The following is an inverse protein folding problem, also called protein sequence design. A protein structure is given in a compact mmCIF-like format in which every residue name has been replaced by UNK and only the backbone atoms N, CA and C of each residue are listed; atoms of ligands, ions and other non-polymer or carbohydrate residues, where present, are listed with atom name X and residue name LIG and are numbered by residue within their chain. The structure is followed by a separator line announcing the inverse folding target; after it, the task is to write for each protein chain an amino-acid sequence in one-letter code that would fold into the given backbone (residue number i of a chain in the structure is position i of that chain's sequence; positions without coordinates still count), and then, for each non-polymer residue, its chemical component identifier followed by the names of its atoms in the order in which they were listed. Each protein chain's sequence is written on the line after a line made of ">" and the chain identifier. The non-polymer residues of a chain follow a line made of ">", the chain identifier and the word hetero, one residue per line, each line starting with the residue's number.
data_IF_289797298430
#
_entry.id   IF_289797298430
#
_cell.length_a   1.000
_cell.length_b   1.000
_cell.length_c   1.000
_cell.angle_alpha   90.00
_cell.angle_beta   90.00
_cell.angle_gamma   90.00
#
_symmetry.space_group_name_H-M   'P 1'
#
loop_
_entity.id
_entity.type
_entity.pdbx_description
1 polymer ?
#
# COMPACT_ATOMS: atom_id res chain seq x y z
N UNK A 1 -5.24 -6.43 2.51
CA UNK A 1 -6.17 -6.82 3.83
C UNK A 1 -7.03 -7.64 4.85
N UNK A 2 -6.68 -7.17 6.25
CA UNK A 2 -7.62 -8.51 6.99
C UNK A 2 -8.93 -9.35 6.29
N UNK A 3 -9.88 -8.58 5.53
CA UNK A 3 -10.65 -9.03 4.97
C UNK A 3 -10.05 -10.02 4.06
N UNK A 4 -8.87 -10.30 3.39
CA UNK A 4 -8.69 -11.33 2.43
C UNK A 4 -8.51 -12.33 3.14
N UNK A 5 -9.00 -13.56 2.16
CA UNK A 5 -8.55 -14.79 2.52
C UNK A 5 -7.51 -15.33 2.78
N UNK A 6 -6.53 -14.64 2.19
CA UNK A 6 -5.09 -15.24 2.22
C UNK A 6 -4.52 -14.38 3.24
N UNK A 7 -5.36 -13.54 3.70
CA UNK A 7 -4.36 -12.69 4.84
C UNK A 7 -3.43 -13.37 5.82
N UNK A 8 -2.66 -12.86 6.42
CA UNK A 8 -1.66 -13.52 7.05
C UNK A 8 -1.17 -12.48 8.47
N UNK A 9 -1.68 -12.27 9.26
CA UNK A 9 -0.77 -12.09 10.44
C UNK A 9 0.70 -11.93 10.31
N UNK A 10 1.25 -10.28 10.31
CA UNK A 10 2.83 -10.21 10.25
C UNK A 10 3.29 -10.16 11.85
N UNK A 11 4.41 -10.65 12.38
CA UNK A 11 4.58 -10.75 13.67
C UNK A 11 6.02 -9.49 13.48
N UNK A 12 6.75 -9.93 12.60
CA UNK A 12 7.73 -8.92 12.15
C UNK A 12 7.74 -7.82 11.95
N UNK A 13 6.90 -6.89 11.83
CA UNK A 13 6.65 -5.58 11.41
C UNK A 13 7.06 -5.00 12.50
N UNK A 14 7.73 -4.05 11.46
CA UNK A 14 8.77 -3.00 12.88
C UNK A 14 7.53 -2.05 12.89
N UNK A 15 7.71 -1.51 14.57
CA UNK A 15 6.63 -1.06 15.65
C UNK A 15 7.46 0.17 15.90
N UNK A 16 6.62 1.21 15.83
CA UNK A 16 7.48 2.56 16.04
C UNK A 16 7.92 2.38 17.00
N UNK A 17 9.39 2.95 17.19
CA UNK A 17 10.85 2.47 17.65
C UNK A 17 11.53 3.69 17.28
N UNK A 18 11.71 5.03 17.43
CA UNK A 18 12.89 6.32 17.26
C UNK A 18 14.37 5.57 17.67
N UNK A 19 14.41 4.85 18.72
CA UNK A 19 15.73 4.47 19.04
C UNK A 19 16.57 3.33 18.23
N UNK A 20 15.70 2.28 17.72
CA UNK A 20 15.74 1.33 16.85
C UNK A 20 16.55 1.83 15.21
N UNK A 21 15.22 2.93 15.11
CA UNK A 21 15.57 3.92 14.13
C UNK A 21 16.74 4.27 13.90
N UNK A 22 17.37 5.14 14.58
CA UNK A 22 18.56 5.83 14.81
C UNK A 22 19.84 4.84 14.66
N UNK A 23 19.41 3.66 15.69
CA UNK A 23 20.53 2.51 15.80
C UNK A 23 20.50 1.98 14.55
N UNK A 24 19.76 1.71 13.54
CA UNK A 24 19.73 1.20 12.13
C UNK A 24 20.18 2.07 11.26
N UNK A 25 20.04 3.46 11.39
CA UNK A 25 20.65 4.68 10.91
C UNK A 25 22.16 4.26 11.04
N UNK A 26 22.82 4.44 12.06
CA UNK A 26 24.21 4.43 12.09
C UNK A 26 24.95 3.06 11.87
N UNK A 27 23.88 1.80 11.67
CA UNK A 27 24.66 0.62 11.19
C UNK A 27 24.71 0.60 9.91
N UNK A 28 23.94 1.04 9.17
CA UNK A 28 23.74 1.55 7.86
C UNK A 28 25.09 2.84 7.36
N UNK A 29 25.82 3.29 8.43
CA UNK A 29 26.68 4.48 8.30
C UNK A 29 26.47 5.67 8.36
N UNK A 30 24.67 6.38 7.99
CA UNK A 30 24.09 7.61 8.18
C UNK A 30 23.56 7.57 9.59
N UNK A 31 24.78 7.97 10.57
CA UNK A 31 24.72 8.15 12.29
C UNK A 31 23.80 9.95 11.88
N UNK A 32 24.40 10.50 11.14
CA UNK A 32 23.45 12.34 10.87
C UNK A 32 21.97 11.89 10.51
N UNK A 33 21.67 10.74 9.63
CA UNK A 33 20.32 10.83 8.63
C UNK A 33 20.36 11.05 7.60
N UNK A 34 19.71 11.69 6.92
CA UNK A 34 19.92 12.05 5.37
C UNK A 34 18.52 12.70 5.08
N UNK A 35 18.79 13.27 3.65
CA UNK A 35 17.77 14.01 2.80
C UNK A 35 16.85 13.04 2.26
N UNK A 36 15.40 13.54 2.09
CA UNK A 36 14.75 12.59 1.19
C UNK A 36 13.48 13.30 0.93
N UNK A 37 12.65 12.89 -0.09
CA UNK A 37 11.16 13.51 -0.19
C UNK A 37 10.46 12.24 -0.33
N UNK A 38 9.11 13.03 0.27
CA UNK A 38 7.84 12.08 0.31
C UNK A 38 6.86 12.55 -0.89
N UNK A 39 6.42 11.92 -1.89
CA UNK A 39 5.58 12.46 -2.44
C UNK A 39 4.61 11.69 -2.11
N UNK A 40 3.47 12.75 -2.08
CA UNK A 40 1.85 12.84 -1.35
C UNK A 40 0.92 13.49 -2.71
N UNK A 41 0.10 12.60 -2.82
CA UNK A 41 -0.97 12.56 -3.69
C UNK A 41 -2.26 13.63 -3.19
N UNK A 42 -2.12 14.78 -4.67
CA UNK A 42 -2.74 16.13 -4.26
C UNK A 42 -4.42 15.72 -4.69
N UNK A 43 -4.81 14.61 -4.72
CA UNK A 43 -5.98 14.31 -4.37
C UNK A 43 -6.77 13.19 -3.11
N UNK A 44 -7.53 13.53 -3.11
CA UNK A 44 -8.45 12.45 -2.12
C UNK A 44 -8.89 11.42 -2.42
N UNK A 45 -8.23 10.27 -1.90
CA UNK A 45 -8.32 8.48 -2.60
C UNK A 45 -9.32 8.06 -1.17
N UNK A 46 -9.79 6.99 -1.63
CA UNK A 46 -10.90 5.93 -0.57
C UNK A 46 -9.59 5.34 0.47
N UNK A 47 -8.48 5.38 0.12
CA UNK A 47 -7.37 4.61 0.75
C UNK A 47 -6.68 5.35 1.30
N UNK A 48 -6.69 6.81 0.96
CA UNK A 48 -5.88 7.80 1.61
C UNK A 48 -6.70 9.20 1.41
N UNK A 49 -7.47 9.65 2.59
CA UNK A 49 -8.10 10.91 2.00
C UNK A 49 -7.36 12.09 2.23
N UNK A 50 -6.25 11.77 3.03
CA UNK A 50 -5.19 13.54 3.50
C UNK A 50 -4.16 13.13 3.23
N UNK A 51 -3.21 12.92 1.75
CA UNK A 51 -1.81 12.26 1.79
C UNK A 51 -1.23 13.55 2.79
N UNK A 52 -1.44 14.62 1.96
CA UNK A 52 -0.65 15.71 2.38
C UNK A 52 0.04 15.91 4.09
N UNK A 53 -1.33 15.64 4.80
CA UNK A 53 -1.59 15.25 6.07
C UNK A 53 -0.49 14.34 6.90
N UNK A 54 -0.59 13.75 6.17
CA UNK A 54 0.10 11.94 6.48
C UNK A 54 1.82 12.22 6.57
N UNK A 55 2.16 12.61 4.99
CA UNK A 55 3.45 13.46 4.84
C UNK A 55 3.81 14.09 5.93
N UNK A 56 2.89 15.09 6.38
CA UNK A 56 3.86 16.04 7.14
C UNK A 56 4.03 15.25 8.85
N UNK A 57 2.93 14.13 9.23
CA UNK A 57 2.88 13.57 10.38
C UNK A 57 4.33 12.68 10.41
N UNK A 58 4.55 12.03 9.15
CA UNK A 58 6.21 11.40 8.74
C UNK A 58 6.81 11.96 8.63
N UNK A 59 6.78 13.44 8.35
CA UNK A 59 8.08 14.14 7.93
C UNK A 59 8.46 14.48 9.43
N UNK A 60 7.24 15.08 10.18
CA UNK A 60 7.60 15.36 11.77
C UNK A 60 8.33 14.49 12.38
N UNK A 61 7.71 12.86 12.32
CA UNK A 61 8.64 12.04 13.06
C UNK A 61 9.63 11.35 12.90
N UNK A 62 10.40 11.35 11.28
CA UNK A 62 11.35 11.49 10.48
C UNK A 62 12.45 12.40 11.26
N UNK A 63 12.68 13.26 11.18
CA UNK A 63 12.93 14.48 11.64
C UNK A 63 13.56 14.32 13.14
N UNK A 64 12.66 13.86 13.71
CA UNK A 64 13.46 13.31 15.37
C UNK A 64 14.61 12.28 15.04
N UNK A 65 14.41 11.78 14.16
CA UNK A 65 15.96 10.60 13.58
C UNK A 65 17.01 10.99 12.84
N UNK A 66 16.60 12.11 12.58
CA UNK A 66 17.89 13.15 11.86
C UNK A 66 17.24 13.07 10.22
N UNK A 67 16.17 12.47 9.76
CA UNK A 67 15.79 12.43 8.40
C UNK A 67 14.64 13.49 7.97
N UNK A 68 15.49 14.43 6.43
CA UNK A 68 15.10 15.45 6.75
C UNK A 68 13.99 15.22 5.46
N UNK A 69 13.06 15.73 5.53
CA UNK A 69 11.83 15.13 4.36
C UNK A 69 11.53 16.56 3.83
N UNK A 70 11.63 16.52 2.35
CA UNK A 70 10.89 17.15 1.74
C UNK A 70 9.58 16.64 1.11
N UNK A 71 8.42 17.58 1.44
CA UNK A 71 7.44 17.19 0.90
C UNK A 71 6.91 17.81 -0.50
N UNK A 72 6.67 16.47 -1.82
CA UNK A 72 6.25 17.23 -3.31
C UNK A 72 5.18 16.89 -3.45
N UNK A 73 4.38 17.42 -4.35
CA UNK A 73 2.86 17.42 -4.45
C UNK A 73 3.13 17.92 -6.40
N UNK A 74 2.47 17.21 -6.94
CA UNK A 74 2.16 17.57 -8.41
C UNK A 74 0.70 17.46 -8.64
N UNK A 75 -0.04 18.11 -9.73
CA UNK A 75 -1.12 17.33 -10.38
C UNK A 75 -1.52 16.26 -10.86
N UNK A 76 -2.89 15.97 -10.52
CA UNK A 76 -3.09 14.24 -10.51
C UNK A 76 -2.21 13.33 -11.68
N UNK A 77 -2.15 14.21 -13.28
CA UNK A 77 -2.03 13.33 -13.98
C UNK A 77 -0.49 13.32 -14.39
N UNK A 78 0.37 14.62 -13.63
CA UNK A 78 1.40 14.71 -13.90
C UNK A 78 2.20 13.74 -12.52
N UNK A 79 1.66 13.90 -11.52
CA UNK A 79 2.32 12.86 -9.95
C UNK A 79 2.22 11.29 -11.16
N UNK A 80 1.29 10.85 -11.62
CA UNK A 80 1.12 9.52 -12.01
C UNK A 80 1.83 9.10 -13.06
N UNK A 81 2.37 10.43 -14.21
CA UNK A 81 3.76 10.01 -15.15
C UNK A 81 4.69 9.66 -14.38
N UNK A 82 5.52 11.02 -13.57
CA UNK A 82 5.97 10.71 -12.66
C UNK A 82 6.86 9.99 -12.10
N UNK A 83 5.28 8.97 -11.51
CA UNK A 83 6.10 7.86 -10.52
C UNK A 83 5.98 6.83 -11.30
N UNK A 84 5.43 6.98 -12.77
CA UNK A 84 6.22 5.43 -13.81
C UNK A 84 7.74 5.51 -13.94
N UNK A 85 8.22 7.02 -13.64
CA UNK A 85 9.55 7.47 -14.04
C UNK A 85 10.56 7.31 -13.15
N UNK A 86 9.80 6.83 -11.81
CA UNK A 86 10.64 6.33 -10.95
C UNK A 86 12.15 7.55 -9.94
N UNK A 87 11.14 8.76 -10.38
CA UNK A 87 11.86 10.13 -9.73
C UNK A 87 11.84 10.13 -8.08
N UNK A 88 11.25 9.70 -7.49
CA UNK A 88 11.09 9.81 -5.77
C UNK A 88 12.06 8.42 -5.23
N UNK A 89 11.97 9.27 -3.93
CA UNK A 89 12.92 8.54 -2.55
C UNK A 89 11.48 7.76 -2.55
N UNK A 90 10.23 8.41 -1.91
CA UNK A 90 9.33 7.28 -1.46
C UNK A 90 7.80 7.91 -1.46
N UNK A 91 6.69 7.89 -2.36
CA UNK A 91 5.55 7.97 -2.41
C UNK A 91 4.40 7.68 -1.73
N UNK A 92 3.67 7.89 -1.53
CA UNK A 92 2.58 7.85 -0.56
C UNK A 92 1.65 7.75 -1.91
N UNK A 93 1.14 6.43 -1.59
CA UNK A 93 -0.50 5.45 -3.18
C UNK A 93 -0.60 4.78 -1.97
N UNK A 94 -1.79 4.12 -2.50
CA UNK A 94 -3.08 2.90 -2.32
C UNK A 94 -3.35 2.50 -3.72
N UNK A 95 -3.98 1.36 -2.91
CA UNK A 95 -4.72 0.52 -3.94
C UNK A 95 -5.95 -0.07 -3.67
N UNK A 96 -6.99 0.01 -4.30
CA UNK A 96 -8.37 -0.73 -3.76
C UNK A 96 -8.38 -1.55 -5.47
N UNK A 97 -8.62 -3.14 -4.58
CA UNK A 97 -8.80 -4.14 -5.39
C UNK A 97 -10.38 -4.11 -6.37
N UNK A 98 -10.52 -4.87 -7.44
CA UNK A 98 -11.64 -4.91 -8.22
C UNK A 98 -12.02 -5.82 -8.30
N UNK A 99 -11.38 -6.95 -7.23
CA UNK A 99 -11.81 -8.41 -6.90
C UNK A 99 -11.60 -9.19 -5.52
N UNK A 100 -11.79 -10.20 -5.37
CA UNK A 100 -11.25 -10.65 -3.79
C UNK A 100 -9.93 -11.11 -4.14
N UNK A 101 -9.72 -11.16 -4.96
CA UNK A 101 -8.10 -11.99 -5.42
C UNK A 101 -7.11 -11.32 -4.50
N UNK A 102 -6.03 -12.32 -4.10
CA UNK A 102 -4.35 -11.31 -3.71
C UNK A 102 -3.92 -10.94 -4.75
N UNK A 103 -4.33 -11.29 -5.74
CA UNK A 103 -2.97 -11.15 -7.01
C UNK A 103 -4.01 -9.67 -7.29
N UNK A 104 -4.91 -9.35 -7.25
CA UNK A 104 -5.21 -7.91 -7.44
C UNK A 104 -4.24 -6.89 -6.89
N UNK A 105 -3.69 -7.18 -5.66
CA UNK A 105 -2.64 -6.21 -4.78
C UNK A 105 -1.06 -6.16 -5.50
N UNK A 106 -0.96 -7.80 -5.57
CA UNK A 106 0.14 -8.35 -6.14
C UNK A 106 1.02 -8.03 -7.19
N UNK A 107 0.21 -8.82 -8.28
CA UNK A 107 0.64 -8.49 -9.42
C UNK A 107 1.23 -7.17 -10.30
N UNK A 108 0.02 -6.52 -9.96
CA UNK A 108 -0.22 -4.97 -10.19
C UNK A 108 1.09 -4.13 -9.88
N UNK A 109 1.32 -4.39 -8.22
CA UNK A 109 1.97 -3.07 -7.89
C UNK A 109 3.26 -3.96 -7.24
N UNK A 110 3.57 -5.01 -7.01
CA UNK A 110 4.75 -5.36 -6.83
C UNK A 110 5.85 -6.21 -7.95
N UNK A 111 4.91 -7.09 -8.76
CA UNK A 111 5.89 -8.02 -10.09
C UNK A 111 6.56 -7.52 -10.68
N UNK A 112 7.64 -8.08 -10.93
CA UNK A 112 9.28 -7.58 -11.93
C UNK A 112 8.41 -7.39 -13.24
N UNK A 113 7.06 -7.70 -13.81
CA UNK A 113 6.71 -6.99 -14.82
C UNK A 113 6.34 -5.52 -14.97
N UNK A 114 5.55 -5.81 -13.69
CA UNK A 114 4.62 -3.86 -12.86
C UNK A 114 5.91 -2.81 -13.02
N UNK A 115 7.31 -3.56 -13.18
CA UNK A 115 8.13 -2.33 -13.02
C UNK A 115 8.42 -1.33 -14.53
N UNK A 116 8.13 -2.44 -15.72
CA UNK A 116 8.11 -2.01 -16.60
C UNK A 116 6.84 -1.41 -17.63
N UNK A 117 5.56 -1.57 -16.34
CA UNK A 117 4.56 -0.57 -16.67
C UNK A 117 4.37 0.55 -16.20
N UNK A 118 5.15 0.80 -15.20
CA UNK A 118 5.31 2.10 -14.14
C UNK A 118 4.44 2.31 -13.40
N UNK A 119 3.54 0.67 -12.82
CA UNK A 119 2.70 0.62 -11.88
C UNK A 119 3.26 -0.15 -10.50
N UNK A 120 4.72 -0.20 -10.90
CA UNK A 120 5.15 -0.70 -9.16
C UNK A 120 5.71 0.30 -9.09
N UNK A 121 5.50 1.20 -7.92
CA UNK A 121 6.23 2.50 -7.39
C UNK A 121 7.45 2.41 -6.73
N UNK A 122 7.52 1.17 -5.88
CA UNK A 122 8.84 0.55 -5.75
C UNK A 122 10.02 0.29 -6.64
N UNK A 123 9.67 0.22 -7.85
CA UNK A 123 10.54 -0.32 -8.95
C UNK A 123 11.27 -1.41 -8.64
N UNK A 124 10.85 -2.07 -7.52
CA UNK A 124 11.55 -3.70 -6.80
C UNK A 124 11.08 -4.88 -7.77
N UNK A 125 11.72 -5.45 -8.00
CA UNK A 125 12.09 -6.83 -8.72
C UNK A 125 12.75 -7.82 -7.81
N UNK A 126 11.59 -9.10 -7.53
CA UNK A 126 11.92 -9.95 -6.60
C UNK A 126 11.44 -11.14 -7.35
N UNK A 127 12.71 -12.42 -8.05
CA UNK A 127 12.21 -13.58 -9.35
C UNK A 127 11.68 -14.66 -8.18
N UNK A 128 11.85 -14.54 -6.75
CA UNK A 128 11.37 -15.43 -6.22
C UNK A 128 9.65 -14.96 -5.65
N UNK A 129 9.28 -14.21 -5.24
CA UNK A 129 8.19 -13.22 -5.30
C UNK A 129 7.27 -13.72 -6.58
N UNK A 130 7.61 -13.18 -7.54
CA UNK A 130 7.31 -13.17 -9.10
C UNK A 130 6.85 -15.11 -9.37
N UNK A 131 7.28 -15.99 -9.03
CA UNK A 131 7.08 -17.30 -8.74
C UNK A 131 6.04 -17.47 -7.79
N UNK A 132 6.19 -17.46 -7.03
CA UNK A 132 4.80 -17.61 -5.76
C UNK A 132 3.59 -16.71 -6.36
N UNK A 133 3.60 -15.86 -7.38
CA UNK A 133 2.60 -15.49 -7.67
C UNK A 133 2.16 -16.14 -8.88
N UNK A 134 2.79 -16.98 -9.60
CA UNK A 134 2.72 -17.61 -10.74
C UNK A 134 2.04 -19.71 -10.17
N UNK A 135 3.03 -19.95 -9.27
CA UNK A 135 2.20 -20.72 -8.87
C UNK A 135 1.09 -21.01 -8.05
N UNK A 136 1.07 -19.74 -7.27
CA UNK A 136 -0.72 -19.37 -6.66
C UNK A 136 -1.84 -19.58 -7.89
N UNK A 137 -1.34 -18.79 -9.00
CA UNK A 137 -1.92 -18.56 -10.15
C UNK A 137 -2.10 -20.02 -11.04
N UNK A 138 -1.48 -20.97 -10.74
CA UNK A 138 -1.56 -22.11 -11.24
C UNK A 138 -2.43 -23.57 -11.01
N UNK A 139 -2.68 -23.08 -9.39
CA UNK A 139 -3.15 -24.06 -8.23
C UNK A 139 -5.13 -23.80 -8.12
N UNK A 140 -5.53 -24.59 -8.19
CA UNK A 140 -6.96 -24.26 -8.09
C UNK A 140 -7.41 -25.07 -6.33
N UNK A 141 -6.29 -25.48 -6.12
CA UNK A 141 -6.30 -25.89 -4.55
C UNK A 141 -5.94 -24.61 -3.76
N UNK A 142 -6.98 -24.25 -3.04
CA UNK A 142 -6.95 -23.11 -2.31
C UNK A 142 -5.87 -22.77 -0.85
N UNK A 143 -5.93 -24.01 -0.17
CA UNK A 143 -4.55 -23.98 0.47
C UNK A 143 -3.26 -23.97 0.31
N UNK A 144 -3.00 -24.66 -0.84
CA UNK A 144 -1.83 -24.27 -1.95
C UNK A 144 -1.94 -23.06 -1.79
N UNK A 145 -2.75 -22.38 -2.65
CA UNK A 145 -2.66 -20.88 -3.10
C UNK A 145 -2.57 -19.83 -2.39
N UNK A 146 -3.26 -20.11 -0.77
CA UNK A 146 -3.19 -19.49 0.39
C UNK A 146 -1.77 -19.51 1.09
N UNK A 147 -0.89 -20.57 0.91
CA UNK A 147 0.50 -20.68 1.14
C UNK A 147 1.27 -19.84 0.44
N UNK A 148 1.15 -20.43 -0.86
CA UNK A 148 2.10 -19.20 -1.49
C UNK A 148 1.62 -17.70 -1.73
N UNK A 149 0.85 -17.26 -1.10
CA UNK A 149 0.52 -15.88 -0.83
C UNK A 149 0.79 -15.34 0.60
N UNK A 150 0.89 -16.04 1.23
CA UNK A 150 1.21 -16.08 3.03
C UNK A 150 3.18 -15.96 2.82
N UNK A 151 3.74 -16.71 1.63
CA UNK A 151 5.18 -17.13 1.51
C UNK A 151 5.52 -15.61 0.84
N UNK A 152 5.07 -14.86 -0.03
CA UNK A 152 4.79 -14.28 -0.84
C UNK A 152 4.61 -12.36 0.40
N UNK A 153 3.94 -12.56 1.20
CA UNK A 153 3.71 -11.54 2.14
C UNK A 153 5.15 -11.61 3.06
N UNK A 154 5.92 -12.43 3.46
CA UNK A 154 6.80 -12.55 4.46
C UNK A 154 7.77 -12.11 3.85
N UNK A 155 8.05 -12.31 2.01
CA UNK A 155 9.35 -11.73 1.97
C UNK A 155 9.10 -10.11 1.75
N UNK A 156 7.48 -9.98 1.58
CA UNK A 156 7.59 -8.37 1.66
C UNK A 156 7.85 -7.61 2.69
N UNK A 157 7.51 -8.25 4.11
CA UNK A 157 8.10 -7.85 4.84
C UNK A 157 9.34 -8.10 5.39
N UNK A 158 9.79 -9.12 4.79
CA UNK A 158 11.52 -8.81 4.79
C UNK A 158 12.49 -8.16 3.85
N UNK A 159 11.63 -7.47 3.32
CA UNK A 159 12.56 -6.30 2.28
C UNK A 159 11.68 -5.40 1.79
N UNK A 160 10.68 -5.49 2.39
CA UNK A 160 10.04 -4.11 2.63
C UNK A 160 9.99 -2.85 1.96
N UNK A 161 10.07 -3.66 0.52
CA UNK A 161 9.44 -2.52 -1.20
C UNK A 161 8.60 -1.50 -0.85
N UNK A 162 7.54 -1.55 0.27
CA UNK A 162 6.27 -0.79 0.64
C UNK A 162 6.68 -1.38 1.80
N UNK A 163 6.31 -0.36 2.58
CA UNK A 163 4.97 -0.12 4.11
C UNK A 163 3.65 0.11 4.24
N UNK A 164 3.09 -0.87 4.36
CA UNK A 164 1.70 -0.90 4.89
C UNK A 164 0.99 0.03 6.15
N UNK A 165 0.41 0.83 5.44
CA UNK A 165 0.47 1.74 6.80
C UNK A 165 -1.12 1.91 7.25
N UNK A 166 -1.73 2.13 6.43
CA UNK A 166 -3.71 1.34 6.79
C UNK A 166 -4.09 1.04 5.46
N UNK A 167 -5.18 -0.13 6.34
CA UNK A 167 -6.64 -0.28 5.85
C UNK A 167 -7.91 0.98 5.84
N UNK A 168 -8.35 1.44 4.93
CA UNK A 168 -9.16 2.32 5.31
C UNK A 168 -10.73 1.95 5.42
N UNK A 169 -11.13 2.74 6.35
CA UNK A 169 -12.28 1.89 6.85
C UNK A 169 -13.53 2.77 5.64
N UNK A 170 -14.71 2.14 5.00
CA UNK A 170 -15.44 2.79 4.33
C UNK A 170 -17.09 3.23 4.64
N UNK A 171 -17.13 4.35 4.75
CA UNK A 171 -18.14 4.61 5.54
C UNK A 171 -19.65 5.70 4.39
N UNK A 172 -20.95 4.69 3.84
CA UNK A 172 -22.06 5.68 4.13
C UNK A 172 -23.13 6.17 4.64
N UNK A 173 -23.11 6.95 4.21
CA UNK A 173 -24.49 7.43 4.59
C UNK A 173 -25.51 8.08 3.72
N UNK A 174 -26.81 7.58 4.25
CA UNK A 174 -28.45 7.43 3.96
C UNK A 174 -29.33 8.21 4.23
N UNK A 175 -30.12 8.75 4.12
CA UNK A 175 -31.64 9.17 4.86
C UNK A 175 -31.82 7.86 5.74
N UNK A 176 -32.35 8.36 7.29
CA UNK A 176 -33.35 7.15 7.35
C UNK A 176 -34.67 7.04 7.27
N UNK A 177 -35.13 7.93 5.77
CA UNK A 177 -36.04 6.98 5.03
C UNK A 177 -35.96 6.27 4.18
N UNK A 178 -34.37 6.03 3.73
CA UNK A 178 -33.98 4.92 2.92
C UNK A 178 -33.90 3.86 3.26
N UNK A 179 -33.94 2.88 2.87
CA UNK A 179 -33.30 1.88 3.56
C UNK A 179 -32.93 0.52 2.04
N UNK A 180 -32.29 -0.62 2.09
CA UNK A 180 -32.12 -1.39 0.88
C UNK A 180 -30.64 -0.71 0.42
N UNK A 181 -29.77 0.43 0.64
CA UNK A 181 -28.72 0.40 -0.02
C UNK A 181 -27.44 -0.47 1.04
N UNK A 182 -26.96 -0.95 0.12
CA UNK A 182 -25.79 -2.18 0.66
C UNK A 182 -24.30 -1.60 0.27
N UNK A 183 -23.48 -1.35 1.01
CA UNK A 183 -21.90 -1.16 0.67
C UNK A 183 -21.02 -2.89 -0.18
N UNK A 184 -21.11 -2.88 -1.18
CA UNK A 184 -20.09 -4.12 -1.46
C UNK A 184 -18.68 -4.00 -1.13
N UNK A 185 -17.92 -5.35 -1.12
CA UNK A 185 -16.79 -5.24 -0.64
C UNK A 185 -15.10 -5.03 -1.40
N UNK A 186 -15.88 -4.11 -2.41
CA UNK A 186 -14.86 -3.61 -3.19
C UNK A 186 -14.75 -2.27 -3.60
N UNK A 187 -15.84 -1.25 -2.12
CA UNK A 187 -16.19 -0.21 -2.75
C UNK A 187 -17.01 0.33 -3.65
N UNK A 188 -18.17 -0.70 -4.20
CA UNK A 188 -19.14 -0.36 -5.22
C UNK A 188 -20.38 -0.45 -4.25
N UNK A 189 -21.29 0.70 -4.16
CA UNK A 189 -22.96 1.14 -3.24
C UNK A 189 -23.90 0.40 -4.54
N UNK A 190 -24.10 -0.85 -3.82
CA UNK A 190 -25.98 -1.54 -4.44
C UNK A 190 -26.58 -0.82 -4.04
N UNK A 191 -27.50 0.02 -5.15
CA UNK A 191 -29.06 0.45 -5.04
C UNK A 191 -30.13 0.05 -5.20
N UNK A 192 -29.83 -1.52 -5.41
CA UNK A 192 -30.98 -2.30 -5.98
C UNK A 192 -31.86 -2.92 -5.66
N UNK A 193 -31.73 -2.74 -4.02
CA UNK A 193 -32.96 -2.91 -3.46
C UNK A 193 -33.30 -1.66 -2.31
N UNK A 194 -32.56 -0.49 -2.94
CA UNK A 194 -32.87 0.81 -2.32
C UNK A 194 -34.29 0.96 -2.15
N UNK A 195 -35.09 1.45 -0.86
CA UNK A 195 -35.97 2.11 -1.54
C UNK A 195 -36.53 3.11 -0.21
N UNK A 196 -37.79 3.78 -0.63
CA UNK A 196 -38.26 4.92 0.39
C UNK A 196 -38.86 3.90 1.84
N UNK A 197 -38.82 4.01 2.90
CA UNK A 197 -39.74 3.34 4.20
C UNK A 197 -41.01 4.27 3.76
#
# INVERSE_FOLDING_TARGET
>A
PPTSWAFEPQEDIPTFDPELAKKLLIEAGLPNGFDMTIWAMPVSRIYNPNARKMAELMQSDLRKVGVNVSIVEYEWNTFIQRIGEHRHDSVLLGWAADTPDPDNFFSPLLSCTATFSGKNPANWCNPQFDLLLTKALDTTDLNKRKKYYEDAQSLIIKELPLLPIAHGLRFQASSADVEGITLGPFGAISLANARKK
#
